data_IF_510629459842
#
_entry.id   IF_510629459842
#
_cell.length_a   1.000
_cell.length_b   1.000
_cell.length_c   1.000
_cell.angle_alpha   90.00
_cell.angle_beta   90.00
_cell.angle_gamma   90.00
#
_symmetry.space_group_name_H-M   'P 1'
#
loop_
_entity.id
_entity.type
_entity.pdbx_description
1 polymer ?
#
# COMPACT_ATOMS: atom_id res chain seq x y z
N UNK A 1 -4.84 22.06 -11.20
CA UNK A 1 -6.18 22.80 -10.37
C UNK A 1 -5.17 24.04 -9.52
N UNK A 2 -4.54 24.35 -8.73
CA UNK A 2 -3.79 25.43 -7.87
C UNK A 2 -3.00 26.57 -9.43
N UNK A 3 -2.82 25.87 -9.96
CA UNK A 3 -1.85 26.61 -11.10
C UNK A 3 -2.63 27.42 -12.02
N UNK A 4 -3.85 26.54 -12.62
CA UNK A 4 -4.76 27.02 -13.10
C UNK A 4 -5.48 28.69 -12.75
N UNK A 5 -5.79 28.32 -11.32
CA UNK A 5 -6.23 29.37 -9.98
C UNK A 5 -5.33 30.82 -10.14
N UNK A 6 -3.92 30.51 -9.74
CA UNK A 6 -3.17 31.44 -10.09
C UNK A 6 -2.95 32.22 -11.32
N UNK A 7 -3.33 31.49 -12.57
CA UNK A 7 -3.24 32.11 -13.41
C UNK A 7 -4.57 33.02 -14.12
N UNK A 8 -5.65 32.69 -12.98
CA UNK A 8 -6.48 33.32 -13.28
C UNK A 8 -7.52 33.26 -14.09
N UNK A 9 -7.29 31.60 -14.77
CA UNK A 9 -7.97 30.98 -15.81
C UNK A 9 -9.25 30.02 -15.05
N UNK A 10 -9.44 30.21 -13.75
CA UNK A 10 -10.62 30.10 -12.85
C UNK A 10 -10.55 30.37 -11.18
N UNK A 11 -11.62 30.82 -10.89
CA UNK A 11 -11.78 31.42 -9.69
C UNK A 11 -12.68 30.75 -8.51
N UNK A 12 -12.86 29.66 -9.03
CA UNK A 12 -13.87 28.84 -7.99
C UNK A 12 -13.65 27.19 -8.16
N UNK A 13 -13.90 26.99 -7.05
CA UNK A 13 -13.81 25.06 -6.68
C UNK A 13 -14.87 24.55 -6.01
N UNK A 14 -15.69 23.40 -6.83
CA UNK A 14 -16.73 22.61 -6.04
C UNK A 14 -15.89 21.11 -6.01
N UNK A 15 -16.26 21.02 -4.77
CA UNK A 15 -15.39 19.71 -4.47
C UNK A 15 -16.39 19.14 -3.39
N UNK A 16 -16.26 17.25 -3.07
CA UNK A 16 -17.86 16.95 -2.32
C UNK A 16 -17.26 17.31 -0.99
N UNK A 17 -15.91 17.31 -0.79
CA UNK A 17 -15.79 17.78 1.22
C UNK A 17 -14.38 18.59 1.36
N UNK A 18 -13.83 19.36 2.17
CA UNK A 18 -12.81 20.32 2.54
C UNK A 18 -11.47 19.02 2.09
N UNK A 19 -11.38 18.17 2.87
CA UNK A 19 -10.12 16.63 2.21
C UNK A 19 -9.77 16.50 1.04
N UNK A 20 -10.92 16.79 0.48
CA UNK A 20 -10.24 16.47 -1.25
C UNK A 20 -9.50 17.89 -1.41
N UNK A 21 -9.26 18.99 -1.12
CA UNK A 21 -8.34 20.05 -1.92
C UNK A 21 -6.74 20.03 -0.81
N UNK A 22 -6.83 19.34 -0.07
CA UNK A 22 -5.49 19.69 0.84
C UNK A 22 -5.16 18.28 1.59
N UNK A 23 -4.21 17.46 0.61
CA UNK A 23 -3.52 16.19 1.24
C UNK A 23 -2.40 16.44 2.41
N UNK A 24 -1.69 18.26 2.89
CA UNK A 24 -1.03 18.21 4.06
C UNK A 24 -1.26 19.59 4.33
N UNK A 25 -0.98 19.97 4.84
CA UNK A 25 -0.76 21.22 5.70
C UNK A 25 -0.54 22.47 4.43
N UNK A 26 0.95 22.55 4.01
CA UNK A 26 1.08 23.05 2.94
C UNK A 26 0.04 23.70 1.91
N UNK A 27 -0.53 21.97 1.37
CA UNK A 27 -2.05 22.61 0.46
C UNK A 27 -3.02 22.94 0.69
N UNK A 28 -3.35 22.66 1.80
CA UNK A 28 -4.68 23.39 2.98
C UNK A 28 -4.48 25.44 3.01
N UNK A 29 -2.97 25.71 3.80
CA UNK A 29 -2.71 26.70 3.58
C UNK A 29 -2.47 27.56 2.90
N UNK A 30 -2.31 27.05 1.34
CA UNK A 30 -2.08 27.70 -0.10
C UNK A 30 -3.49 27.90 -0.88
N UNK A 31 -4.90 27.05 -0.52
CA UNK A 31 -6.23 27.30 -0.28
C UNK A 31 -6.80 28.49 0.12
N UNK A 32 -6.47 28.57 1.53
CA UNK A 32 -6.83 30.00 2.48
C UNK A 32 -6.51 30.89 2.24
N UNK A 33 -4.92 30.80 1.83
CA UNK A 33 -3.90 31.76 1.28
C UNK A 33 -4.93 32.79 -0.42
N UNK A 34 -4.92 31.69 -1.53
CA UNK A 34 -6.04 31.58 -2.58
C UNK A 34 -7.37 32.20 -1.95
N UNK A 35 -7.90 32.08 -1.00
CA UNK A 35 -9.28 32.77 -0.47
C UNK A 35 -8.74 34.69 0.49
N UNK A 36 -7.81 34.69 0.71
CA UNK A 36 -7.34 35.39 1.35
C UNK A 36 -6.79 37.31 0.53
N UNK A 37 -6.16 36.24 -0.55
CA UNK A 37 -5.54 37.47 -1.88
C UNK A 37 -6.89 37.37 -2.77
N UNK A 38 -7.95 37.07 -3.23
CA UNK A 38 -9.55 36.96 -3.57
C UNK A 38 -9.43 36.35 -5.36
N UNK A 39 -7.78 35.46 -4.80
CA UNK A 39 -7.89 34.66 -6.26
C UNK A 39 -8.67 33.37 -6.16
N UNK A 40 -9.63 33.01 -5.69
CA UNK A 40 -10.83 31.75 -4.85
C UNK A 40 -11.65 32.11 -3.95
N UNK A 41 -12.89 33.25 -4.97
CA UNK A 41 -13.63 33.83 -4.66
C UNK A 41 -15.42 32.51 -4.43
N UNK A 42 -15.21 31.69 -5.02
CA UNK A 42 -16.09 30.16 -4.87
C UNK A 42 -15.61 29.04 -4.75
N UNK A 43 -15.78 28.65 -2.82
CA UNK A 43 -15.63 27.67 -2.83
C UNK A 43 -16.88 26.72 -2.09
N UNK A 44 -17.04 26.21 -2.79
CA UNK A 44 -18.44 25.22 -2.38
C UNK A 44 -18.25 23.84 -2.29
N UNK A 45 -19.33 23.64 -1.38
CA UNK A 45 -19.08 21.90 -1.00
C UNK A 45 -20.79 21.45 -0.71
N UNK A 46 -21.05 19.99 -0.97
CA UNK A 46 -22.12 19.77 -1.06
C UNK A 46 -22.60 19.14 1.14
N UNK A 47 -21.34 19.02 1.57
CA UNK A 47 -20.93 18.32 2.49
C UNK A 47 -20.09 19.30 3.92
N UNK A 48 -20.20 20.40 3.34
CA UNK A 48 -19.36 21.36 4.39
C UNK A 48 -20.05 22.40 3.89
N UNK A 49 -20.45 23.88 4.82
CA UNK A 49 -20.81 25.16 4.49
C UNK A 49 -19.58 26.46 4.23
N UNK A 50 -19.19 26.55 3.48
CA UNK A 50 -18.09 27.83 3.13
C UNK A 50 -18.42 29.09 3.12
N UNK A 51 -18.15 30.19 4.23
CA UNK A 51 -18.26 31.62 3.44
C UNK A 51 -17.06 32.36 3.94
N UNK A 52 -16.71 33.02 2.66
CA UNK A 52 -15.22 33.93 2.88
C UNK A 52 -15.49 35.03 4.42
N UNK A 53 -15.57 34.42 5.51
CA UNK A 53 -15.44 35.52 6.52
C UNK A 53 -14.21 34.99 7.55
N UNK A 54 -13.94 35.70 8.39
CA UNK A 54 -12.56 34.96 9.45
C UNK A 54 -13.06 33.75 9.86
N UNK A 55 -14.38 33.55 10.35
CA UNK A 55 -14.49 32.34 10.91
C UNK A 55 -14.78 31.45 10.33
N UNK A 56 -15.43 31.28 8.97
CA UNK A 56 -15.27 30.64 7.70
C UNK A 56 -13.76 29.97 7.29
N UNK A 57 -13.03 30.57 7.28
CA UNK A 57 -11.48 30.67 7.18
C UNK A 57 -11.13 29.74 7.98
N UNK A 58 -11.30 29.80 9.04
CA UNK A 58 -11.00 29.37 10.94
C UNK A 58 -11.70 28.24 10.44
N UNK A 59 -12.33 27.58 9.85
CA UNK A 59 -13.40 26.72 9.79
C UNK A 59 -12.81 25.51 9.39
N UNK A 60 -12.59 25.71 7.77
CA UNK A 60 -11.59 25.39 6.84
C UNK A 60 -10.55 24.79 7.40
N UNK A 61 -9.94 25.92 7.60
CA UNK A 61 -8.39 25.45 8.34
C UNK A 61 -8.57 23.84 9.20
N UNK A 62 -9.30 24.39 10.61
CA UNK A 62 -9.66 22.92 10.95
C UNK A 62 -10.18 22.00 10.80
N UNK A 63 -10.59 21.97 9.00
CA UNK A 63 -11.88 20.62 8.53
C UNK A 63 -10.33 20.48 7.73
N UNK A 64 -9.42 20.62 6.89
CA UNK A 64 -7.90 20.51 6.58
C UNK A 64 -7.01 20.00 7.97
N UNK A 65 -6.89 20.41 8.83
CA UNK A 65 -6.44 20.27 9.89
C UNK A 65 -6.98 18.13 10.70
N UNK A 66 -8.03 18.47 10.52
CA UNK A 66 -8.80 17.04 10.69
C UNK A 66 -8.60 16.43 9.73
N UNK A 67 -8.77 16.36 8.59
CA UNK A 67 -9.01 15.45 7.33
C UNK A 67 -7.07 14.92 7.59
N UNK A 68 -5.96 15.46 8.02
CA UNK A 68 -5.00 15.44 8.16
C UNK A 68 -4.65 14.39 9.35
N UNK A 69 -4.94 14.60 10.58
CA UNK A 69 -5.10 13.90 11.54
C UNK A 69 -5.54 12.44 11.13
N UNK A 70 -7.23 12.94 10.03
CA UNK A 70 -7.52 11.20 10.27
C UNK A 70 -6.14 10.03 9.51
N UNK A 71 -6.14 10.80 8.65
CA UNK A 71 -5.12 10.44 7.50
C UNK A 71 -3.61 9.25 8.44
N UNK A 72 -3.19 10.43 9.21
CA UNK A 72 -2.17 10.17 10.10
C UNK A 72 -2.30 9.00 10.95
N UNK A 73 -3.49 9.44 12.06
CA UNK A 73 -4.14 8.19 12.41
C UNK A 73 -4.55 6.89 12.43
N UNK A 74 -4.80 7.19 11.12
CA UNK A 74 -5.51 5.73 10.38
C UNK A 74 -3.75 5.03 9.85
N UNK A 75 -2.65 5.71 9.40
CA UNK A 75 -1.61 4.76 9.22
C UNK A 75 -1.26 4.42 10.37
N UNK A 76 -0.76 5.23 11.62
CA UNK A 76 -0.45 4.53 12.73
C UNK A 76 -1.48 3.45 12.87
N UNK A 77 -2.75 3.46 13.32
CA UNK A 77 -3.72 2.43 13.49
C UNK A 77 -3.56 0.74 12.69
N UNK A 78 -2.88 1.31 11.48
CA UNK A 78 -2.79 -0.18 10.44
C UNK A 78 -1.42 -0.36 11.11
N UNK A 79 -0.38 0.76 11.20
CA UNK A 79 0.91 0.11 11.79
C UNK A 79 0.90 -0.77 13.01
N UNK A 80 0.46 0.02 13.49
CA UNK A 80 -0.09 -0.74 14.77
C UNK A 80 -0.69 -2.29 14.90
N UNK A 81 -1.71 -2.53 14.32
CA UNK A 81 -2.61 -3.82 13.39
C UNK A 81 -1.03 -4.69 13.20
N UNK A 82 -0.44 -4.52 12.01
CA UNK A 82 0.58 -5.33 11.19
C UNK A 82 1.61 -5.74 12.71
N UNK A 83 1.69 -4.53 13.45
CA UNK A 83 2.57 -4.96 14.24
C UNK A 83 2.37 -6.20 15.24
N UNK A 84 0.94 -6.05 15.88
CA UNK A 84 0.04 -6.96 16.47
C UNK A 84 0.03 -8.67 16.17
N UNK A 85 -0.11 -8.76 14.76
CA UNK A 85 0.12 -9.61 13.57
C UNK A 85 1.05 -10.44 13.81
N UNK A 86 2.77 -9.30 13.71
CA UNK A 86 3.75 -10.29 13.86
C UNK A 86 4.16 -10.66 14.97
N UNK A 87 3.38 -9.87 16.37
CA UNK A 87 3.75 -10.62 17.50
C UNK A 87 3.23 -11.77 17.61
N UNK A 88 1.73 -12.17 16.93
CA UNK A 88 1.72 -13.50 16.69
C UNK A 88 2.01 -14.44 16.00
N UNK A 89 2.95 -14.23 15.31
CA UNK A 89 3.61 -15.05 14.20
C UNK A 89 2.84 -14.91 12.67
N UNK A 90 1.53 -13.80 12.81
CA UNK A 90 1.07 -13.51 11.39
C UNK A 90 1.43 -13.05 10.33
N UNK A 91 1.84 -13.67 9.33
CA UNK A 91 2.07 -12.75 8.11
C UNK A 91 1.90 -11.74 7.53
N UNK A 92 1.98 -10.28 7.67
CA UNK A 92 1.35 -9.37 7.84
C UNK A 92 1.30 -9.02 6.38
N UNK A 93 1.44 -9.64 4.99
CA UNK A 93 1.38 -9.73 3.81
C UNK A 93 0.79 -10.49 2.94
N UNK A 94 0.97 -10.16 1.72
CA UNK A 94 0.08 -11.65 0.81
C UNK A 94 1.02 -12.53 0.93
N UNK A 95 0.53 -13.94 1.05
CA UNK A 95 1.23 -15.03 0.89
C UNK A 95 1.92 -15.79 -0.08
N UNK A 96 2.62 -16.06 -0.26
CA UNK A 96 3.90 -16.08 -1.00
C UNK A 96 3.27 -17.27 -2.13
N UNK A 97 4.39 -17.83 -3.11
CA UNK A 97 3.99 -18.75 -4.09
C UNK A 97 4.22 -19.94 -3.51
N UNK A 98 3.00 -20.85 -3.60
CA UNK A 98 3.02 -22.22 -2.61
C UNK A 98 2.18 -21.70 -1.79
N UNK A 99 1.40 -20.56 -1.62
CA UNK A 99 0.76 -20.50 -0.34
C UNK A 99 -0.48 -19.86 -0.91
N UNK A 100 -1.93 -20.00 -0.17
CA UNK A 100 -2.53 -19.17 -0.21
C UNK A 100 -3.31 -18.16 0.99
N UNK A 101 -3.90 -17.03 0.62
CA UNK A 101 -4.89 -16.31 1.52
C UNK A 101 -5.93 -17.13 1.87
N UNK A 102 -6.52 -17.95 3.00
CA UNK A 102 -7.72 -18.03 3.12
C UNK A 102 -8.82 -16.92 3.66
N UNK A 103 -9.91 -15.95 3.07
CA UNK A 103 -10.82 -15.38 3.10
C UNK A 103 -10.95 -15.20 4.52
N UNK A 104 -11.55 -16.85 4.64
CA UNK A 104 -12.82 -16.88 5.75
C UNK A 104 -12.01 -16.85 7.28
N UNK A 105 -11.09 -17.81 7.16
CA UNK A 105 -9.87 -18.26 8.63
C UNK A 105 -9.24 -16.73 8.81
N UNK A 106 -8.50 -15.79 7.99
CA UNK A 106 -7.58 -14.44 7.32
C UNK A 106 -6.34 -15.32 7.42
N UNK A 107 -6.26 -16.68 7.35
CA UNK A 107 -4.82 -16.94 7.55
C UNK A 107 -4.19 -17.37 6.37
N UNK A 108 -3.04 -18.10 5.90
CA UNK A 108 -1.89 -18.30 5.31
C UNK A 108 -2.54 -19.75 5.25
N UNK A 109 -2.80 -20.84 4.11
CA UNK A 109 -2.83 -22.13 4.03
C UNK A 109 -2.12 -22.70 2.55
N UNK A 110 -1.46 -23.77 2.84
CA UNK A 110 -0.45 -24.62 1.72
C UNK A 110 -1.48 -24.80 0.54
N UNK A 111 -1.00 -23.93 -0.53
CA UNK A 111 -1.33 -25.02 -1.72
C UNK A 111 -0.58 -26.30 -2.13
N UNK A 112 -1.50 -27.10 -2.14
CA UNK A 112 -0.95 -28.89 -1.98
C UNK A 112 0.02 -28.69 -3.56
N UNK A 113 -0.73 -27.78 -4.70
CA UNK A 113 -0.41 -28.34 -5.90
C UNK A 113 0.74 -27.62 -6.28
N UNK A 114 1.09 -26.07 -5.51
CA UNK A 114 1.91 -24.98 -6.08
C UNK A 114 2.95 -25.66 -5.14
N UNK A 115 2.77 -25.50 -3.58
CA UNK A 115 3.76 -25.95 -2.67
C UNK A 115 4.81 -27.34 -3.10
N UNK A 116 4.22 -28.24 -3.74
CA UNK A 116 5.07 -29.35 -3.73
C UNK A 116 6.52 -29.23 -5.52
N UNK A 117 5.87 -28.13 -5.71
CA UNK A 117 6.81 -27.46 -7.13
C UNK A 117 7.44 -26.45 -6.95
N UNK A 118 7.09 -25.51 -5.63
CA UNK A 118 8.23 -24.86 -4.95
C UNK A 118 9.45 -25.70 -4.17
N UNK A 119 8.83 -26.65 -3.39
CA UNK A 119 9.54 -28.16 -3.10
C UNK A 119 10.62 -28.31 -3.98
N UNK A 120 10.20 -29.00 -4.84
CA UNK A 120 10.83 -29.24 -6.29
C UNK A 120 11.85 -28.02 -6.89
N UNK A 121 11.44 -27.01 -6.63
CA UNK A 121 12.62 -25.81 -7.08
C UNK A 121 13.79 -26.13 -6.07
N UNK A 122 13.45 -25.69 -4.79
CA UNK A 122 14.72 -25.57 -3.78
C UNK A 122 15.44 -26.96 -3.77
N UNK A 123 14.57 -28.34 -4.03
CA UNK A 123 15.63 -29.49 -4.26
C UNK A 123 16.35 -29.34 -6.33
N UNK A 124 16.02 -28.74 -7.25
CA UNK A 124 16.68 -28.28 -8.24
C UNK A 124 17.68 -27.29 -8.21
N UNK A 125 17.80 -26.67 -7.17
CA UNK A 125 18.74 -25.04 -6.55
C UNK A 125 20.04 -26.18 -6.01
N UNK A 126 19.44 -26.81 -4.73
CA UNK A 126 20.52 -27.26 -4.00
C UNK A 126 21.54 -28.46 -4.56
N UNK A 127 20.84 -29.04 -5.71
CA UNK A 127 22.21 -30.26 -6.36
C UNK A 127 22.91 -29.73 -7.01
N UNK A 128 23.28 -28.87 -6.99
CA UNK A 128 24.74 -28.30 -7.48
C UNK A 128 25.20 -28.01 -9.07
N UNK A 129 24.64 -27.42 -9.12
CA UNK A 129 24.77 -27.06 -10.81
C UNK A 129 23.95 -26.45 -11.75
N UNK A 130 22.67 -26.19 -10.75
CA UNK A 130 21.12 -25.21 -11.45
C UNK A 130 21.43 -24.14 -11.24
N UNK A 131 21.31 -22.97 -12.01
CA UNK A 131 21.61 -21.52 -11.81
C UNK A 131 20.15 -21.26 -11.71
N UNK A 132 19.85 -19.76 -11.58
CA UNK A 132 18.19 -19.18 -11.27
C UNK A 132 17.92 -19.20 -12.38
N UNK A 133 18.15 -19.69 -14.17
CA UNK A 133 17.38 -19.43 -14.86
C UNK A 133 16.54 -20.92 -14.76
N UNK A 134 17.41 -21.65 -14.47
CA UNK A 134 17.41 -23.39 -14.73
C UNK A 134 15.98 -23.56 -13.99
N UNK A 135 15.48 -22.93 -12.88
CA UNK A 135 14.46 -22.58 -11.95
C UNK A 135 13.67 -22.13 -12.20
N UNK A 136 14.26 -20.44 -12.79
CA UNK A 136 12.73 -20.00 -14.03
C UNK A 136 12.15 -21.25 -14.43
N UNK A 137 12.92 -21.78 -15.61
CA UNK A 137 12.22 -21.97 -16.32
C UNK A 137 11.55 -23.91 -16.14
N UNK A 138 12.01 -24.36 -15.29
CA UNK A 138 11.09 -25.55 -14.40
C UNK A 138 9.87 -25.02 -13.94
N UNK A 139 10.18 -23.87 -13.40
CA UNK A 139 8.48 -23.36 -12.73
C UNK A 139 7.87 -22.72 -13.84
N UNK A 140 8.06 -21.99 -15.02
CA UNK A 140 7.56 -21.65 -15.59
C UNK A 140 6.33 -23.25 -16.42
N UNK A 141 7.34 -24.67 -17.02
CA UNK A 141 7.19 -25.59 -17.44
C UNK A 141 6.43 -26.20 -17.09
N UNK A 142 6.12 -26.26 -15.46
CA UNK A 142 5.52 -26.42 -14.35
C UNK A 142 3.88 -25.76 -13.99
N UNK A 143 3.67 -24.75 -14.70
CA UNK A 143 2.87 -24.12 -14.67
C UNK A 143 2.38 -22.49 -14.04
N UNK A 144 3.71 -22.53 -13.82
CA UNK A 144 4.19 -21.25 -12.91
C UNK A 144 4.62 -20.46 -13.18
N UNK A 145 3.76 -18.99 -13.34
CA UNK A 145 3.83 -17.82 -14.11
C UNK A 145 3.19 -16.33 -13.18
N UNK A 146 4.15 -15.58 -14.36
CA UNK A 146 3.85 -14.05 -13.32
C UNK A 146 2.31 -13.94 -13.58
N UNK A 147 1.90 -12.25 -13.11
CA UNK A 147 0.89 -12.22 -13.29
C UNK A 147 0.24 -11.73 -14.48
N UNK A 148 1.33 -11.53 -15.30
CA UNK A 148 1.00 -11.27 -17.05
C UNK A 148 1.11 -13.00 -17.42
N UNK A 149 0.97 -13.81 -17.07
CA UNK A 149 1.49 -15.04 -18.02
C UNK A 149 3.23 -15.35 -18.07
N UNK A 150 3.75 -14.71 -17.96
CA UNK A 150 6.14 -14.38 -18.65
C UNK A 150 6.40 -15.38 -17.33
N UNK A 151 7.45 -15.95 -17.94
CA UNK A 151 8.13 -16.82 -16.72
C UNK A 151 8.80 -15.57 -16.00
N UNK A 152 9.08 -16.38 -14.36
CA UNK A 152 9.50 -14.89 -13.84
C UNK A 152 10.78 -15.13 -14.02
N UNK A 153 11.18 -13.90 -13.58
CA UNK A 153 12.66 -13.19 -13.64
C UNK A 153 13.97 -13.80 -12.69
N UNK A 154 15.45 -13.64 -12.77
CA UNK A 154 15.91 -14.26 -12.10
C UNK A 154 16.27 -13.70 -10.31
N UNK A 155 15.71 -12.47 -10.93
CA UNK A 155 15.74 -11.59 -9.10
C UNK A 155 14.36 -12.18 -8.43
N UNK A 156 13.40 -12.60 -8.84
CA UNK A 156 11.89 -13.23 -8.33
C UNK A 156 12.38 -14.68 -7.85
N UNK A 157 13.02 -15.77 -8.70
CA UNK A 157 13.30 -16.75 -8.31
C UNK A 157 14.74 -16.60 -7.32
N UNK A 158 15.36 -15.77 -7.13
CA UNK A 158 16.54 -15.33 -5.71
C UNK A 158 15.52 -15.28 -4.64
N UNK A 159 14.57 -14.31 -4.82
CA UNK A 159 13.48 -13.70 -3.76
C UNK A 159 12.94 -15.18 -3.08
N UNK A 160 12.37 -16.05 -4.13
CA UNK A 160 11.84 -16.71 -3.69
C UNK A 160 12.69 -17.93 -2.82
N UNK A 161 13.86 -17.97 -3.54
CA UNK A 161 14.98 -19.12 -2.71
C UNK A 161 15.51 -18.36 -1.44
N UNK A 162 15.43 -17.28 -1.85
CA UNK A 162 15.74 -16.73 -0.40
C UNK A 162 15.03 -16.18 0.95
N UNK A 163 13.68 -16.52 0.60
CA UNK A 163 12.66 -15.91 1.50
C UNK A 163 12.31 -17.14 2.70
N UNK A 164 12.94 -16.49 3.81
CA UNK A 164 12.31 -16.95 5.03
C UNK A 164 11.34 -17.89 5.19
N UNK A 165 10.37 -17.19 4.39
CA UNK A 165 9.04 -18.19 4.77
C UNK A 165 8.75 -19.50 4.48
N UNK A 166 9.67 -20.19 3.73
CA UNK A 166 9.75 -21.20 3.14
C UNK A 166 10.49 -22.19 4.20
N UNK A 167 10.81 -21.96 5.26
CA UNK A 167 11.20 -22.26 6.70
C UNK A 167 10.47 -22.06 7.95
N UNK A 168 9.37 -21.29 7.67
CA UNK A 168 8.92 -20.89 9.09
C UNK A 168 9.52 -19.46 9.56
N UNK A 169 9.65 -18.87 9.16
CA UNK A 169 10.13 -17.37 9.50
C UNK A 169 9.85 -16.67 8.55
N UNK A 170 9.41 -14.79 8.46
CA UNK A 170 9.17 -14.20 7.36
C UNK A 170 10.08 -12.70 8.30
N UNK A 171 10.01 -12.10 6.97
CA UNK A 171 10.51 -10.71 7.50
C UNK A 171 9.71 -9.62 7.28
N UNK A 172 9.97 -8.70 8.36
CA UNK A 172 9.33 -7.14 9.10
C UNK A 172 9.60 -6.30 9.48
N UNK A 173 9.48 -5.18 8.82
CA UNK A 173 10.35 -3.84 9.22
C UNK A 173 11.92 -4.34 9.75
N UNK A 174 12.73 -4.89 8.48
CA UNK A 174 14.18 -4.90 8.87
C UNK A 174 14.45 -6.82 10.22
N UNK A 175 13.74 -7.08 10.95
CA UNK A 175 14.00 -8.26 11.43
C UNK A 175 13.15 -9.37 10.39
N UNK A 176 13.50 -10.66 11.33
CA UNK A 176 12.68 -11.87 10.92
C UNK A 176 12.17 -12.50 12.21
N UNK A 177 10.97 -12.53 12.06
CA UNK A 177 9.91 -13.24 13.36
C UNK A 177 9.76 -15.15 12.50
N UNK A 178 9.23 -15.76 13.64
CA UNK A 178 9.16 -16.69 13.66
C UNK A 178 7.61 -16.79 13.28
N UNK A 179 7.04 -17.78 11.82
CA UNK A 179 5.67 -17.75 11.39
C UNK A 179 4.93 -18.82 12.16
N UNK A 180 3.56 -18.75 12.03
CA UNK A 180 2.67 -19.86 12.94
C UNK A 180 2.04 -20.40 11.33
N UNK A 181 2.22 -20.48 10.45
CA UNK A 181 1.78 -20.74 9.15
C UNK A 181 1.78 -21.86 8.84
#
# INVERSE_FOLDING_TARGET
MIKRIEKGEANGILAWHPDRLARNSVDGGKIIYLVDCGHLQFLKFPTFWFENTSQGKFMLNIAFGQSKYYVDSLAENTKRGLRQKVRRGEYPALAPIGYLNDPRTKTIIVDKKRASLIRKAFELYAKNGSRLEDVATFLAQSGIHSKNGKRLHRDRISFILSNPFYYGHFRYGGEIHEGKH
#
